data_IF_249863394871
#
_entry.id   IF_249863394871
#
_cell.length_a   1.000
_cell.length_b   1.000
_cell.length_c   1.000
_cell.angle_alpha   90.00
_cell.angle_beta   90.00
_cell.angle_gamma   90.00
#
_symmetry.space_group_name_H-M   'P 1'
#
loop_
_entity.id
_entity.type
_entity.pdbx_description
1 polymer ?
#
# COMPACT_ATOMS: atom_id res chain seq x y z
N UNK A 1 21.31 -47.06 55.96
CA UNK A 1 23.19 -47.03 55.82
C UNK A 1 23.44 -46.87 56.89
N UNK A 2 23.59 -46.20 57.68
CA UNK A 2 24.01 -46.05 59.40
C UNK A 2 24.06 -47.05 60.07
N UNK A 3 22.93 -47.89 59.89
CA UNK A 3 23.13 -49.03 60.74
C UNK A 3 23.71 -50.29 59.85
N UNK A 4 23.77 -50.43 59.02
CA UNK A 4 24.61 -51.40 58.23
C UNK A 4 26.16 -51.12 57.86
N UNK A 5 26.77 -50.01 58.14
CA UNK A 5 28.09 -49.65 58.21
C UNK A 5 28.39 -50.11 59.51
N UNK A 6 27.68 -49.94 61.17
CA UNK A 6 27.93 -50.49 62.10
C UNK A 6 27.73 -52.41 62.04
N UNK A 7 27.61 -52.60 61.12
CA UNK A 7 27.27 -54.00 61.34
C UNK A 7 25.77 -54.35 62.08
N UNK A 8 25.10 -53.67 62.19
CA UNK A 8 23.78 -54.08 62.50
C UNK A 8 22.54 -54.41 62.59
N UNK A 9 22.69 -54.46 60.78
CA UNK A 9 21.68 -55.30 59.93
C UNK A 9 22.30 -56.06 58.93
N UNK A 10 21.91 -57.54 58.49
CA UNK A 10 22.79 -57.95 57.18
C UNK A 10 22.24 -57.14 56.41
N UNK A 11 23.70 -58.01 55.34
CA UNK A 11 24.30 -57.13 53.83
C UNK A 11 22.17 -57.50 53.00
N UNK A 12 21.48 -58.83 53.18
CA UNK A 12 20.49 -58.73 52.52
C UNK A 12 18.75 -58.20 53.15
N UNK A 13 19.22 -57.65 54.52
CA UNK A 13 17.80 -57.06 55.32
C UNK A 13 18.57 -55.24 54.28
N UNK A 14 19.80 -55.03 54.33
CA UNK A 14 19.77 -53.63 53.90
C UNK A 14 19.74 -53.52 52.38
N UNK A 15 20.04 -54.63 51.27
CA UNK A 15 19.83 -54.46 50.04
C UNK A 15 18.31 -54.54 49.97
N UNK A 16 17.38 -55.11 50.46
CA UNK A 16 15.72 -55.65 50.63
C UNK A 16 15.15 -53.85 51.21
N UNK A 17 15.40 -52.89 51.72
CA UNK A 17 15.49 -51.79 52.60
C UNK A 17 16.03 -50.76 51.23
N UNK A 18 17.12 -50.75 50.74
CA UNK A 18 17.32 -50.06 49.63
C UNK A 18 16.59 -50.24 48.34
N UNK A 19 16.06 -51.63 47.66
CA UNK A 19 15.17 -51.81 47.01
C UNK A 19 13.69 -51.35 47.49
N UNK A 20 13.42 -51.74 48.17
CA UNK A 20 12.03 -51.20 48.45
C UNK A 20 11.89 -49.08 48.58
N UNK A 21 12.75 -48.54 49.12
CA UNK A 21 13.15 -47.28 49.06
C UNK A 21 12.93 -47.26 47.50
N UNK A 22 13.92 -47.51 46.66
CA UNK A 22 13.84 -47.33 45.19
C UNK A 22 12.39 -47.22 44.96
N UNK A 23 11.93 -48.68 45.02
CA UNK A 23 10.69 -48.91 44.30
C UNK A 23 10.07 -47.33 44.66
N UNK A 24 9.90 -47.40 46.00
CA UNK A 24 8.57 -46.31 46.52
C UNK A 24 8.84 -44.57 45.96
N UNK A 25 10.44 -44.97 45.72
CA UNK A 25 11.07 -43.56 44.92
C UNK A 25 10.53 -43.35 43.72
N UNK A 26 10.27 -44.60 42.64
CA UNK A 26 10.10 -44.81 41.01
C UNK A 26 8.66 -44.36 41.59
N UNK A 27 7.80 -44.97 42.37
CA UNK A 27 6.24 -44.65 42.18
C UNK A 27 6.00 -43.30 42.75
N UNK A 28 6.59 -42.74 43.25
CA UNK A 28 6.83 -41.12 43.69
C UNK A 28 6.98 -40.42 42.69
N UNK A 29 7.91 -40.93 42.08
CA UNK A 29 8.24 -40.20 40.65
C UNK A 29 7.27 -40.35 39.19
N UNK A 30 6.59 -41.51 39.29
CA UNK A 30 5.90 -41.95 38.50
C UNK A 30 4.61 -40.81 38.37
N UNK A 31 3.95 -40.96 40.15
CA UNK A 31 2.59 -39.87 40.30
C UNK A 31 2.99 -38.75 40.39
N UNK A 32 3.71 -38.15 40.39
CA UNK A 32 4.52 -36.74 40.32
C UNK A 32 4.28 -36.40 38.58
N UNK A 33 4.77 -37.47 37.91
CA UNK A 33 5.24 -37.24 36.26
C UNK A 33 3.22 -37.25 35.85
N UNK A 34 2.71 -38.20 36.67
CA UNK A 34 1.13 -38.19 36.36
C UNK A 34 0.17 -37.12 37.02
N UNK A 35 0.59 -36.58 37.55
CA UNK A 35 0.19 -34.61 38.31
C UNK A 35 0.26 -34.08 37.27
N UNK A 36 1.70 -33.83 36.84
CA UNK A 36 1.96 -32.71 36.12
C UNK A 36 1.78 -32.52 34.82
N UNK A 37 1.25 -34.03 33.92
CA UNK A 37 0.38 -34.26 33.01
C UNK A 37 -0.81 -33.43 32.86
N UNK A 38 -1.86 -34.33 34.31
CA UNK A 38 -2.66 -33.65 34.39
C UNK A 38 -3.08 -32.22 34.47
N UNK A 39 -2.20 -31.79 35.55
CA UNK A 39 -2.02 -29.54 35.69
C UNK A 39 -2.31 -29.33 33.98
N UNK A 40 -0.79 -29.70 33.45
CA UNK A 40 -1.12 -29.18 31.80
C UNK A 40 -2.12 -29.41 31.08
N UNK A 41 -2.90 -31.05 31.32
CA UNK A 41 -3.97 -30.68 30.50
C UNK A 41 -4.77 -30.02 30.96
N UNK A 42 -5.22 -29.62 32.24
CA UNK A 42 -6.21 -28.37 33.04
C UNK A 42 -5.91 -27.33 32.49
N UNK A 43 -4.56 -27.12 31.90
CA UNK A 43 -4.12 -25.44 31.89
C UNK A 43 -4.65 -25.47 29.84
N UNK A 44 -4.53 -26.57 29.06
CA UNK A 44 -4.90 -26.42 28.31
C UNK A 44 -6.39 -26.08 27.79
N UNK A 45 -7.58 -25.62 28.95
CA UNK A 45 -8.85 -25.85 29.05
C UNK A 45 -8.91 -24.48 29.07
N UNK A 46 -7.98 -23.65 29.39
CA UNK A 46 -8.17 -22.20 29.38
C UNK A 46 -7.06 -21.36 28.66
N UNK A 47 -7.52 -21.19 27.56
CA UNK A 47 -7.06 -20.53 26.15
C UNK A 47 -6.45 -18.75 26.44
N UNK A 48 -5.26 -18.55 26.53
CA UNK A 48 -4.50 -17.38 27.08
C UNK A 48 -4.17 -16.48 25.81
N UNK A 49 -4.02 -15.28 25.35
CA UNK A 49 -3.54 -14.74 23.98
C UNK A 49 -1.81 -14.71 25.08
N UNK A 50 -0.92 -15.22 24.18
CA UNK A 50 0.29 -14.98 24.63
C UNK A 50 1.01 -13.54 24.04
N UNK A 51 0.07 -12.38 24.00
CA UNK A 51 0.19 -10.77 23.78
C UNK A 51 -0.63 -9.85 24.52
N UNK A 52 -0.14 -8.68 24.92
CA UNK A 52 -1.37 -7.96 25.37
C UNK A 52 -2.30 -6.91 23.84
N UNK A 53 -2.80 -6.49 23.95
CA UNK A 53 -2.79 -5.79 22.22
C UNK A 53 -5.03 -6.10 21.74
N UNK A 54 -5.32 -5.70 21.08
CA UNK A 54 -6.77 -5.41 20.73
C UNK A 54 -7.17 -6.36 19.96
N UNK A 55 -8.46 -7.05 20.13
CA UNK A 55 -8.79 -8.10 19.33
C UNK A 55 -9.67 -7.44 18.49
N UNK A 56 -8.63 -7.72 17.00
CA UNK A 56 -9.65 -7.46 15.53
C UNK A 56 -10.78 -8.02 15.39
N UNK A 57 -10.53 -9.87 15.42
CA UNK A 57 -11.54 -10.46 14.76
C UNK A 57 -11.68 -11.90 16.15
N UNK A 58 -12.69 -12.19 15.93
CA UNK A 58 -13.37 -13.25 16.73
C UNK A 58 -13.75 -14.29 15.70
N UNK A 59 -13.32 -15.52 15.44
CA UNK A 59 -13.68 -16.42 14.31
C UNK A 59 -14.83 -17.57 14.77
N UNK A 60 -14.78 -17.38 16.52
CA UNK A 60 -15.57 -18.67 16.71
C UNK A 60 -16.64 -17.86 17.91
N UNK A 61 -17.63 -18.40 18.34
CA UNK A 61 -18.76 -18.16 18.90
C UNK A 61 -19.08 -19.36 20.31
N UNK A 62 -20.13 -18.95 21.10
CA UNK A 62 -20.19 -19.26 22.14
C UNK A 62 -20.89 -20.60 21.88
N UNK A 63 -20.23 -21.74 22.54
CA UNK A 63 -21.24 -22.90 22.01
C UNK A 63 -20.58 -23.69 20.89
N UNK A 64 -19.90 -22.89 20.09
CA UNK A 64 -19.21 -23.86 19.17
C UNK A 64 -18.22 -24.85 18.93
N UNK A 65 -18.36 -26.00 18.71
CA UNK A 65 -17.41 -26.89 18.78
C UNK A 65 -15.95 -26.71 17.90
N UNK A 66 -14.50 -26.49 18.36
CA UNK A 66 -13.87 -26.60 17.60
C UNK A 66 -12.94 -28.08 17.42
N UNK A 67 -12.56 -28.23 16.06
CA UNK A 67 -12.05 -29.68 16.57
C UNK A 67 -10.95 -29.59 15.73
N UNK A 68 -10.05 -29.76 16.98
CA UNK A 68 -8.26 -29.80 16.90
C UNK A 68 -8.00 -31.13 15.94
N UNK A 69 -8.27 -30.81 14.51
CA UNK A 69 -7.96 -31.93 13.59
C UNK A 69 -6.10 -31.65 12.93
N UNK A 70 -6.36 -32.26 12.16
CA UNK A 70 -4.62 -31.34 11.18
C UNK A 70 -4.64 -29.75 11.30
N UNK A 71 -5.37 -29.18 10.75
CA UNK A 71 -5.17 -27.99 10.34
C UNK A 71 -5.55 -27.17 12.27
N UNK A 72 -4.76 -26.18 12.63
CA UNK A 72 -4.65 -25.39 13.73
C UNK A 72 -5.87 -23.91 13.16
N UNK A 73 -6.79 -24.23 13.76
CA UNK A 73 -8.23 -23.60 13.76
C UNK A 73 -8.01 -21.80 14.58
N UNK A 74 -8.45 -20.93 13.55
CA UNK A 74 -8.07 -19.30 13.99
C UNK A 74 -9.19 -19.18 15.20
N UNK A 75 -9.03 -18.83 16.30
CA UNK A 75 -10.39 -18.72 17.24
C UNK A 75 -10.19 -16.87 17.30
N UNK A 76 -9.08 -16.24 17.51
CA UNK A 76 -8.94 -14.57 17.66
C UNK A 76 -7.81 -14.38 16.62
N UNK A 77 -7.98 -12.88 16.08
CA UNK A 77 -7.28 -12.42 15.44
C UNK A 77 -6.78 -11.01 16.85
N UNK A 78 -5.56 -10.91 17.07
CA UNK A 78 -5.03 -9.99 17.81
C UNK A 78 -4.01 -9.15 17.41
N UNK A 79 -4.04 -7.25 17.47
CA UNK A 79 -2.81 -7.09 17.03
C UNK A 79 -2.28 -6.04 18.17
N UNK A 80 -0.98 -6.36 18.23
CA UNK A 80 -0.24 -5.57 19.97
C UNK A 80 -0.18 -4.34 19.76
N UNK A 81 -0.34 -3.72 18.82
CA UNK A 81 -0.42 -2.04 17.65
C UNK A 81 -0.77 -1.52 16.91
N UNK A 82 -2.25 -1.00 17.24
CA UNK A 82 -2.94 -0.42 15.90
C UNK A 82 -2.19 0.97 15.44
N UNK A 83 -1.20 1.71 15.97
CA UNK A 83 -0.34 2.79 15.78
C UNK A 83 0.58 2.58 14.94
N UNK A 84 0.89 1.46 14.46
CA UNK A 84 1.83 1.37 13.29
C UNK A 84 1.14 0.24 12.41
N UNK A 85 0.77 0.52 11.45
CA UNK A 85 0.27 0.04 10.64
C UNK A 85 1.00 -0.78 9.39
N UNK A 86 0.70 -1.73 8.44
CA UNK A 86 1.50 -1.85 6.91
C UNK A 86 0.39 -2.04 6.30
N UNK A 87 0.33 -1.77 5.06
CA UNK A 87 0.08 -1.50 3.58
C UNK A 87 0.38 -2.07 2.91
N UNK A 88 -0.10 -3.38 2.59
CA UNK A 88 0.43 -4.52 1.48
C UNK A 88 -0.11 -4.15 0.24
N UNK A 89 0.68 -3.98 -1.01
CA UNK A 89 0.45 -3.18 -2.37
C UNK A 89 0.62 -4.48 -3.21
N UNK A 90 -0.24 -5.01 -3.94
CA UNK A 90 -0.21 -5.89 -5.25
C UNK A 90 0.59 -4.80 -6.17
N UNK A 91 1.72 -4.62 -6.42
CA UNK A 91 2.49 -4.17 -7.90
C UNK A 91 2.74 -5.32 -9.05
N UNK A 92 2.26 -4.50 -10.18
CA UNK A 92 2.31 -5.38 -11.43
C UNK A 92 4.07 -5.57 -11.62
N UNK A 93 4.45 -6.87 -12.18
CA UNK A 93 5.90 -7.05 -12.77
C UNK A 93 6.76 -6.30 -13.93
N UNK A 94 5.30 -5.32 -14.66
CA UNK A 94 5.49 -4.10 -15.21
C UNK A 94 6.43 -2.68 -14.53
N UNK A 95 5.73 -2.59 -13.31
CA UNK A 95 5.88 -1.66 -12.56
C UNK A 95 7.28 -1.75 -11.30
N UNK A 96 7.03 -3.07 -11.22
CA UNK A 96 8.16 -3.67 -9.80
C UNK A 96 9.58 -2.97 -9.99
N UNK A 97 10.40 -2.84 -11.15
CA UNK A 97 11.54 -2.25 -11.94
C UNK A 97 11.65 -1.33 -11.27
N UNK A 98 10.65 -0.50 -10.77
CA UNK A 98 11.36 1.04 -10.39
C UNK A 98 10.89 1.55 -8.94
N UNK A 99 10.41 0.06 -8.36
CA UNK A 99 10.29 0.19 -7.06
C UNK A 99 11.63 0.04 -5.76
N UNK A 100 11.90 0.84 -5.07
CA UNK A 100 12.67 0.72 -4.04
C UNK A 100 12.58 0.63 -2.40
N UNK A 101 13.35 -0.12 -1.73
CA UNK A 101 13.19 0.44 -0.40
C UNK A 101 13.20 1.54 0.04
N UNK A 102 12.56 2.29 1.20
CA UNK A 102 12.45 3.58 1.86
C UNK A 102 12.07 4.95 0.61
N UNK A 103 11.40 4.22 -0.66
CA UNK A 103 10.29 5.26 -1.71
C UNK A 103 9.59 5.65 -0.68
N UNK A 104 8.99 7.19 -0.98
CA UNK A 104 8.03 7.79 -0.08
C UNK A 104 6.84 7.01 -0.88
N UNK A 105 5.89 6.91 -0.02
CA UNK A 105 4.44 6.45 -0.90
C UNK A 105 3.48 7.78 -0.40
N UNK A 106 2.51 7.97 -1.00
CA UNK A 106 0.77 8.28 -0.32
C UNK A 106 -0.39 7.66 -0.49
N UNK A 107 -1.18 7.52 0.12
CA UNK A 107 -2.52 6.79 -0.03
C UNK A 107 -3.25 7.04 0.76
N UNK A 108 -4.46 7.22 -0.15
CA UNK A 108 -5.69 7.63 0.35
C UNK A 108 -6.66 6.29 0.41
N UNK A 109 -7.68 5.80 1.92
CA UNK A 109 -8.04 4.64 2.04
C UNK A 109 -10.04 5.66 1.62
N UNK A 110 -10.80 4.36 0.85
CA UNK A 110 -11.72 4.84 0.69
C UNK A 110 -12.84 5.34 1.81
N UNK A 111 -12.49 5.03 3.39
CA UNK A 111 -12.99 5.39 4.23
C UNK A 111 -13.02 7.13 4.37
N UNK A 112 -11.88 7.35 4.16
CA UNK A 112 -11.34 8.97 4.41
C UNK A 112 -10.73 9.00 3.08
N UNK A 113 -11.40 9.31 2.02
CA UNK A 113 -11.25 10.31 0.04
C UNK A 113 -10.30 11.24 0.56
N UNK A 114 -10.55 12.18 1.24
CA UNK A 114 -10.09 13.48 2.14
C UNK A 114 -8.62 13.56 2.54
N UNK A 115 -8.64 12.41 3.22
CA UNK A 115 -7.04 12.31 4.35
C UNK A 115 -6.22 11.19 3.19
N UNK A 116 -4.84 12.50 3.37
CA UNK A 116 -4.00 11.69 2.54
C UNK A 116 -3.11 11.35 3.70
N UNK A 117 -2.33 9.74 3.68
CA UNK A 117 -1.34 9.53 4.55
C UNK A 117 -0.56 9.13 4.01
N UNK A 118 0.52 9.63 4.64
CA UNK A 118 2.57 8.90 4.35
C UNK A 118 2.85 8.12 4.62
N UNK A 119 4.13 7.49 4.45
CA UNK A 119 4.07 5.92 4.10
C UNK A 119 5.21 5.70 3.79
N UNK A 120 6.13 5.11 4.10
CA UNK A 120 7.53 4.44 3.10
C UNK A 120 7.50 2.89 2.72
N UNK A 121 8.37 2.87 1.28
CA UNK A 121 8.53 1.23 1.25
C UNK A 121 9.33 0.64 2.66
N UNK A 122 8.84 -0.37 2.98
CA UNK A 122 9.64 -1.13 3.78
C UNK A 122 10.38 -2.26 3.51
N UNK A 123 9.55 -2.80 2.62
CA UNK A 123 10.10 -4.47 2.09
C UNK A 123 9.21 -4.29 1.07
N UNK A 124 10.09 -5.14 0.11
CA UNK A 124 9.43 -5.89 -1.22
C UNK A 124 10.06 -7.36 -1.18
N UNK A 125 8.64 -8.07 -1.24
CA UNK A 125 8.67 -9.51 -0.95
C UNK A 125 9.13 -10.05 -2.06
N UNK A 126 9.53 -10.72 -2.30
CA UNK A 126 10.18 -11.66 -3.33
C UNK A 126 9.48 -12.73 -4.04
N UNK A 127 8.62 -13.10 -3.51
CA UNK A 127 7.56 -14.04 -3.58
C UNK A 127 6.42 -14.13 -4.42
N UNK A 128 6.02 -13.94 -5.45
CA UNK A 128 4.97 -13.56 -6.12
C UNK A 128 3.26 -14.37 -5.70
N UNK A 129 2.84 -13.48 -5.57
CA UNK A 129 1.45 -14.08 -5.04
C UNK A 129 0.48 -14.12 -6.92
N UNK A 130 0.69 -15.53 -6.66
CA UNK A 130 -0.55 -15.64 -8.17
C UNK A 130 -1.86 -15.95 -7.21
N UNK A 131 -2.78 -14.71 -6.68
CA UNK A 131 -4.27 -14.64 -6.62
C UNK A 131 -4.51 -15.47 -8.04
N UNK A 132 -5.18 -16.97 -7.92
CA UNK A 132 -5.56 -18.18 -8.02
C UNK A 132 -7.34 -16.80 -8.20
N UNK A 133 -7.44 -16.39 -8.65
CA UNK A 133 -9.44 -15.60 -9.31
C UNK A 133 -9.74 -16.98 -9.60
N UNK A 134 -10.45 -18.12 -8.66
CA UNK A 134 -11.30 -18.83 -9.52
C UNK A 134 -12.66 -18.13 -9.87
N UNK A 135 -12.27 -17.59 -11.13
CA UNK A 135 -13.76 -17.79 -11.96
C UNK A 135 -13.88 -17.86 -12.91
N UNK A 136 -14.79 -19.47 -13.09
CA UNK A 136 -15.33 -20.46 -13.89
C UNK A 136 -15.42 -19.52 -15.71
N UNK A 137 -13.83 -19.57 -15.74
CA UNK A 137 -13.89 -19.32 -17.31
C UNK A 137 -12.87 -19.32 -18.25
N UNK A 138 -12.50 -20.07 -18.83
CA UNK A 138 -11.55 -21.04 -19.97
C UNK A 138 -10.00 -20.39 -20.12
N UNK A 139 -9.56 -19.32 -19.40
CA UNK A 139 -8.56 -18.87 -19.67
C UNK A 139 -8.08 -18.11 -17.96
N UNK A 140 -7.09 -18.97 -18.00
CA UNK A 140 -6.40 -18.23 -16.65
C UNK A 140 -5.31 -17.49 -17.27
N UNK A 141 -5.46 -16.33 -16.91
CA UNK A 141 -3.87 -15.45 -17.51
C UNK A 141 -3.84 -15.04 -15.61
N UNK A 142 -2.66 -15.67 -15.56
CA UNK A 142 -1.78 -15.59 -14.25
C UNK A 142 -1.16 -14.28 -14.13
N UNK A 143 -1.67 -13.39 -13.70
CA UNK A 143 -0.78 -11.88 -13.44
C UNK A 143 0.04 -12.09 -12.12
N UNK A 144 1.30 -12.21 -12.55
CA UNK A 144 2.26 -12.10 -11.81
C UNK A 144 2.36 -11.00 -10.97
N UNK A 145 2.10 -10.65 -9.49
CA UNK A 145 2.43 -9.70 -8.93
C UNK A 145 3.15 -9.74 -7.91
N UNK A 146 3.86 -8.38 -7.27
CA UNK A 146 4.90 -8.70 -6.11
C UNK A 146 4.07 -8.06 -4.93
N UNK A 147 4.57 -8.47 -3.99
CA UNK A 147 4.09 -7.96 -2.86
C UNK A 147 4.88 -6.71 -2.23
N UNK A 148 4.58 -5.52 -2.43
CA UNK A 148 5.73 -3.96 -1.89
C UNK A 148 4.38 -4.20 -0.10
N UNK A 149 5.32 -4.36 0.68
CA UNK A 149 5.22 -3.58 2.33
C UNK A 149 5.17 -2.38 2.59
N UNK A 150 4.42 -1.57 2.87
CA UNK A 150 4.66 -0.14 3.10
C UNK A 150 3.97 0.06 4.86
N UNK A 151 5.32 0.94 4.82
CA UNK A 151 4.88 1.51 6.79
C UNK A 151 4.05 2.42 6.78
N UNK A 152 2.68 2.33 7.26
CA UNK A 152 1.98 3.52 7.92
C UNK A 152 1.68 3.67 9.21
N UNK A 153 2.11 5.37 9.63
CA UNK A 153 1.45 5.35 10.80
C UNK A 153 0.14 5.64 10.92
N UNK A 154 -0.01 5.54 12.34
CA UNK A 154 -1.69 5.39 12.86
C UNK A 154 -1.73 6.26 13.84
N UNK A 155 -1.49 7.55 14.50
CA UNK A 155 -1.20 8.20 15.50
C UNK A 155 -2.60 8.58 15.97
N UNK A 156 -3.70 8.47 15.18
CA UNK A 156 -5.48 8.83 15.34
C UNK A 156 -5.72 8.10 15.38
N UNK A 157 -5.60 6.86 15.02
CA UNK A 157 -6.33 5.14 14.87
C UNK A 157 -7.78 4.86 13.72
N UNK A 158 -7.66 6.05 12.85
CA UNK A 158 -8.12 6.44 11.45
C UNK A 158 -8.22 4.77 10.82
N UNK A 159 -7.20 4.82 10.80
CA UNK A 159 -7.04 3.31 9.69
C UNK A 159 -7.24 2.15 10.44
N UNK A 160 -8.08 1.44 9.81
CA UNK A 160 -8.19 0.29 10.39
C UNK A 160 -8.10 -1.06 9.77
N UNK A 161 -7.57 -2.00 10.14
CA UNK A 161 -7.17 -3.48 9.53
C UNK A 161 -8.43 -3.62 8.04
N UNK A 162 -7.78 -4.28 6.97
CA UNK A 162 -8.58 -4.66 6.80
C UNK A 162 -9.60 -3.51 5.37
N UNK A 163 -8.98 -2.63 5.43
CA UNK A 163 -9.70 -1.13 4.72
C UNK A 163 -8.49 -1.47 3.39
N UNK A 164 -9.43 -1.28 2.22
CA UNK A 164 -8.49 -0.74 0.81
C UNK A 164 -8.01 0.55 0.76
N UNK A 165 -7.08 0.52 0.31
CA UNK A 165 -6.46 1.96 0.04
C UNK A 165 -6.08 1.60 -1.14
N UNK A 166 -5.80 3.24 -1.95
CA UNK A 166 -5.00 3.54 -3.46
C UNK A 166 -3.56 3.97 -3.11
N UNK A 167 -2.70 3.50 -3.82
CA UNK A 167 -1.33 4.02 -3.36
C UNK A 167 -0.53 4.51 -4.60
N UNK A 168 -0.11 5.60 -4.08
CA UNK A 168 0.78 6.26 -5.43
C UNK A 168 2.38 6.02 -4.44
N UNK A 169 3.14 5.54 -5.31
CA UNK A 169 4.71 4.77 -5.10
C UNK A 169 5.52 6.12 -5.58
N UNK A 170 6.26 6.82 -5.08
CA UNK A 170 7.30 7.92 -5.59
C UNK A 170 8.78 7.05 -6.16
N UNK A 171 8.35 6.90 -7.09
CA UNK A 171 9.78 6.48 -7.77
C UNK A 171 10.84 6.89 -7.71
N UNK A 172 10.63 8.01 -8.41
CA UNK A 172 11.90 9.22 -8.45
C UNK A 172 11.31 10.67 -7.87
N UNK A 173 11.96 11.42 -7.73
CA UNK A 173 11.71 12.72 -6.75
C UNK A 173 13.12 13.74 -7.04
N UNK A 174 12.42 14.60 -7.09
CA UNK A 174 13.23 16.12 -7.72
C UNK A 174 12.41 17.13 -6.77
N UNK A 175 13.49 17.68 -6.27
CA UNK A 175 12.91 19.14 -5.30
C UNK A 175 14.00 20.25 -5.80
N UNK A 176 12.91 21.13 -6.10
CA UNK A 176 14.14 22.62 -6.30
C UNK A 176 14.30 22.72 -7.86
N UNK A 177 13.23 21.97 -8.62
CA UNK A 177 13.97 22.05 -10.18
C UNK A 177 12.85 23.18 -10.90
N UNK A 178 13.45 23.53 -12.21
CA UNK A 178 12.46 24.31 -13.17
C UNK A 178 11.92 23.51 -13.79
N UNK A 179 10.57 23.61 -13.79
CA UNK A 179 9.44 23.22 -14.64
C UNK A 179 8.30 23.84 -15.36
N UNK A 180 8.25 23.41 -16.66
CA UNK A 180 7.16 23.18 -17.30
C UNK A 180 6.14 22.77 -17.36
N UNK A 181 4.61 23.42 -17.86
CA UNK A 181 3.60 22.38 -18.13
C UNK A 181 3.85 21.76 -19.05
N UNK A 182 3.38 20.44 -19.45
CA UNK A 182 3.78 19.72 -20.74
C UNK A 182 2.81 20.35 -21.64
N UNK A 183 1.87 21.20 -21.28
CA UNK A 183 1.25 21.80 -22.64
C UNK A 183 1.90 22.77 -23.24
N UNK A 184 2.93 23.48 -22.79
CA UNK A 184 3.88 24.42 -23.04
C UNK A 184 4.71 23.79 -23.82
N UNK A 185 5.46 22.72 -23.76
CA UNK A 185 6.33 21.54 -24.75
C UNK A 185 5.36 21.25 -25.81
N UNK A 186 4.84 21.41 -26.27
CA UNK A 186 3.62 20.17 -27.45
C UNK A 186 3.36 21.98 -28.05
N UNK A 187 3.45 22.86 -27.54
CA UNK A 187 2.26 24.19 -28.11
C UNK A 187 3.32 24.13 -29.32
N UNK A 188 2.83 24.49 -30.68
CA UNK A 188 3.57 24.87 -31.85
C UNK A 188 2.59 26.10 -32.22
N UNK A 189 2.92 27.48 -32.64
CA UNK A 189 2.06 28.57 -33.31
C UNK A 189 1.88 28.27 -34.95
N UNK A 190 0.57 28.36 -34.84
CA UNK A 190 0.12 27.89 -35.87
C UNK A 190 0.04 29.42 -36.76
N UNK A 191 0.52 30.08 -37.98
CA UNK A 191 0.26 31.37 -38.87
C UNK A 191 -1.27 31.70 -38.72
N UNK A 192 -2.05 30.76 -39.04
CA UNK A 192 -3.58 31.06 -39.58
C UNK A 192 -4.27 31.15 -38.15
N UNK A 193 -4.04 31.41 -37.08
CA UNK A 193 -4.55 31.19 -35.96
C UNK A 193 -4.34 32.24 -34.95
N UNK A 194 -3.27 33.14 -35.92
CA UNK A 194 -2.40 34.64 -35.34
C UNK A 194 -2.93 35.47 -35.76
N UNK A 195 -3.00 37.04 -34.83
CA UNK A 195 -3.09 37.77 -35.64
C UNK A 195 -2.41 38.83 -36.92
N UNK A 196 -2.85 38.90 -38.09
CA UNK A 196 -2.24 39.60 -38.66
C UNK A 196 -0.93 40.49 -38.53
N UNK A 197 0.23 39.80 -38.92
CA UNK A 197 1.22 41.30 -38.09
C UNK A 197 2.51 40.36 -37.30
N UNK A 198 1.72 39.26 -36.88
CA UNK A 198 2.75 38.27 -35.91
C UNK A 198 3.70 37.30 -36.04
N UNK A 199 4.75 38.19 -35.61
CA UNK A 199 6.42 37.40 -35.94
C UNK A 199 6.92 36.11 -35.13
N UNK A 200 7.22 34.74 -35.89
CA UNK A 200 7.28 33.77 -35.40
C UNK A 200 8.56 33.51 -35.69
N UNK A 201 9.75 33.82 -34.60
CA UNK A 201 11.33 33.44 -34.57
C UNK A 201 11.46 31.43 -34.26
N UNK A 202 11.18 30.61 -34.57
CA UNK A 202 11.68 29.52 -34.58
C UNK A 202 13.14 29.35 -33.81
N UNK A 203 13.52 28.15 -33.60
CA UNK A 203 14.49 27.80 -33.33
C UNK A 203 14.91 26.11 -33.08
N UNK A 204 15.80 26.14 -34.64
CA UNK A 204 16.76 24.04 -34.40
C UNK A 204 16.20 23.68 -33.31
N UNK A 205 15.61 22.58 -32.62
CA UNK A 205 15.65 21.85 -31.34
C UNK A 205 14.34 20.77 -31.08
N UNK A 206 14.82 19.54 -30.65
CA UNK A 206 13.57 18.72 -30.79
C UNK A 206 12.80 18.99 -29.57
N UNK A 207 13.27 19.84 -28.74
CA UNK A 207 12.24 20.06 -27.50
C UNK A 207 12.44 21.80 -27.54
N UNK A 208 11.32 22.03 -27.30
CA UNK A 208 11.24 24.22 -26.97
C UNK A 208 9.95 24.37 -26.56
N UNK A 209 9.67 25.45 -26.17
CA UNK A 209 9.35 26.35 -25.26
C UNK A 209 9.15 27.71 -26.28
N UNK A 210 7.77 28.34 -26.18
CA UNK A 210 7.38 29.40 -26.59
C UNK A 210 7.20 30.83 -25.50
N UNK A 211 7.86 31.95 -25.98
CA UNK A 211 7.34 32.92 -25.12
C UNK A 211 7.00 33.70 -26.31
N UNK A 212 6.40 35.06 -25.80
CA UNK A 212 5.37 35.47 -26.16
C UNK A 212 5.88 37.12 -25.70
N UNK A 213 6.33 37.61 -26.63
CA UNK A 213 6.78 39.24 -25.95
C UNK A 213 5.64 40.32 -27.26
N UNK A 214 4.96 40.84 -26.98
CA UNK A 214 3.80 41.49 -27.94
C UNK A 214 3.25 41.05 -28.59
N UNK A 215 3.47 40.79 -30.38
CA UNK A 215 3.28 39.88 -31.24
C UNK A 215 4.54 39.50 -31.83
N UNK A 216 5.10 39.18 -30.59
CA UNK A 216 6.47 37.98 -31.67
C UNK A 216 6.34 36.81 -30.66
N UNK A 217 6.35 35.44 -31.38
CA UNK A 217 6.67 34.66 -30.49
C UNK A 217 8.11 34.08 -30.68
N UNK A 218 9.28 33.61 -29.85
CA UNK A 218 10.44 33.20 -30.00
C UNK A 218 10.79 31.82 -29.18
N UNK A 219 10.64 31.06 -29.76
CA UNK A 219 11.26 29.49 -29.41
C UNK A 219 12.40 29.84 -28.89
N UNK A 220 12.39 28.95 -27.57
CA UNK A 220 13.40 28.79 -26.52
C UNK A 220 13.74 26.92 -26.82
N UNK A 221 14.99 26.84 -27.26
CA UNK A 221 15.18 25.22 -27.09
C UNK A 221 15.77 24.98 -25.49
N UNK A 222 15.14 23.26 -25.45
CA UNK A 222 15.25 23.27 -23.83
C UNK A 222 15.55 21.92 -23.82
N UNK A 223 16.25 21.63 -22.62
CA UNK A 223 16.86 20.37 -22.67
C UNK A 223 15.32 19.76 -21.05
N UNK A 224 14.82 18.89 -21.64
CA UNK A 224 14.33 18.30 -20.95
C UNK A 224 14.17 17.24 -19.81
N UNK A 225 13.80 16.93 -18.39
CA UNK A 225 14.49 15.79 -17.18
C UNK A 225 13.17 15.19 -17.30
N UNK A 226 12.90 14.83 -15.79
CA UNK A 226 11.99 13.93 -15.67
C UNK A 226 10.35 14.84 -15.91
N UNK A 227 9.17 14.03 -16.17
CA UNK A 227 8.30 14.44 -16.05
C UNK A 227 7.18 13.37 -15.50
N UNK A 228 6.12 14.40 -14.67
CA UNK A 228 5.30 13.75 -14.15
C UNK A 228 3.53 13.60 -15.31
N UNK A 229 4.08 13.84 -16.36
CA UNK A 229 2.51 13.53 -17.31
C UNK A 229 1.83 15.13 -17.46
N UNK A 230 2.26 16.09 -16.37
CA UNK A 230 1.20 17.52 -16.25
C UNK A 230 2.20 18.27 -16.35
N UNK A 231 3.74 18.14 -15.62
CA UNK A 231 4.88 19.10 -15.92
C UNK A 231 6.15 18.39 -16.41
N UNK A 232 6.67 19.00 -16.92
CA UNK A 232 8.08 18.28 -17.18
C UNK A 232 9.44 19.63 -16.69
N UNK A 233 10.36 18.76 -16.10
CA UNK A 233 11.57 19.19 -15.44
C UNK A 233 12.38 19.63 -16.74
N UNK A 234 12.99 21.37 -16.58
CA UNK A 234 13.43 21.81 -17.46
C UNK A 234 15.08 21.90 -17.08
N UNK A 235 16.27 21.49 -17.88
CA UNK A 235 17.58 21.50 -17.07
C UNK A 235 18.55 22.07 -17.55
N UNK A 236 18.18 23.01 -18.97
CA UNK A 236 18.72 24.13 -19.57
C UNK A 236 17.73 24.63 -20.62
N UNK A 237 17.72 25.89 -20.97
CA UNK A 237 17.56 26.98 -22.27
C UNK A 237 16.56 28.06 -21.97
N UNK A 238 16.05 27.84 -20.43
CA UNK A 238 15.31 29.44 -20.12
C UNK A 238 15.39 29.35 -18.83
N UNK A 239 15.11 30.78 -18.06
CA UNK A 239 15.66 30.87 -16.33
C UNK A 239 14.13 30.83 -15.81
N UNK A 240 14.48 30.89 -14.22
CA UNK A 240 12.96 30.95 -13.49
C UNK A 240 12.50 32.46 -13.73
N UNK A 241 10.97 32.44 -13.65
CA UNK A 241 10.32 33.28 -14.08
C UNK A 241 10.21 33.76 -15.61
N UNK A 242 10.67 32.91 -16.52
CA UNK A 242 10.13 33.23 -17.88
C UNK A 242 9.19 32.85 -18.03
N UNK A 243 8.16 33.59 -18.78
CA UNK A 243 6.51 33.19 -18.89
C UNK A 243 6.47 32.32 -20.43
N UNK A 244 5.94 31.30 -20.20
CA UNK A 244 5.50 30.82 -21.61
C UNK A 244 4.58 30.38 -21.60
N UNK A 245 4.36 30.27 -23.35
CA UNK A 245 2.56 29.89 -24.21
C UNK A 245 2.49 28.86 -23.38
N UNK A 246 1.31 28.52 -23.30
CA UNK A 246 1.02 26.70 -23.20
C UNK A 246 -0.16 26.81 -23.84
N UNK A 247 -1.16 27.71 -24.65
CA UNK A 247 -2.62 27.99 -25.52
C UNK A 247 -2.31 29.22 -25.91
N UNK A 248 -3.27 29.20 -27.79
CA UNK A 248 -3.84 30.50 -27.78
C UNK A 248 -5.16 29.98 -27.86
N UNK A 249 -6.02 30.93 -27.18
CA UNK A 249 -7.47 30.87 -27.45
C UNK A 249 -7.62 32.48 -28.30
N UNK A 250 -8.44 31.84 -29.16
CA UNK A 250 -9.41 32.57 -30.08
C UNK A 250 -10.63 33.15 -29.50
N UNK A 251 -10.25 34.32 -28.92
CA UNK A 251 -11.88 34.90 -28.86
C UNK A 251 -11.94 35.80 -29.91
N UNK A 252 -13.12 34.98 -30.25
CA UNK A 252 -14.02 35.54 -31.69
C UNK A 252 -15.35 36.49 -30.70
N UNK A 253 -15.05 37.81 -30.46
CA UNK A 253 -16.11 39.06 -30.48
C UNK A 253 -17.19 38.97 -31.14
N UNK A 254 -17.59 38.18 -32.49
CA UNK A 254 -18.69 38.71 -32.52
C UNK A 254 -19.63 37.45 -31.99
N UNK A 255 -20.12 38.21 -31.10
CA UNK A 255 -21.96 37.80 -31.02
C UNK A 255 -22.47 37.70 -31.97
N UNK A 256 -23.49 36.66 -32.03
CA UNK A 256 -24.24 36.37 -33.05
C UNK A 256 -25.23 37.65 -32.98
N UNK A 257 -25.34 38.23 -34.10
CA UNK A 257 -26.51 39.07 -34.25
C UNK A 257 -27.54 38.61 -33.95
N UNK A 258 -28.58 38.41 -33.22
CA UNK A 258 -29.97 38.11 -33.23
C UNK A 258 -30.52 38.49 -34.15
N UNK A 259 -30.96 37.30 -34.52
CA UNK A 259 -31.60 36.94 -36.04
C UNK A 259 -33.11 38.11 -35.67
N UNK A 260 -33.35 38.72 -35.86
CA UNK A 260 -34.88 39.57 -36.31
C UNK A 260 -36.06 38.19 -36.17
N UNK A 261 -37.07 38.00 -35.43
CA UNK A 261 -38.22 37.64 -35.46
C UNK A 261 -38.36 36.35 -36.16
N UNK A 262 -38.98 35.22 -36.39
CA UNK A 262 -39.39 34.54 -36.55
C UNK A 262 -40.66 34.09 -34.77
N UNK A 263 -42.30 34.93 -35.59
CA UNK A 263 -43.05 34.90 -34.78
C UNK A 263 -43.51 32.82 -34.13
N UNK A 264 -43.73 32.60 -33.60
CA UNK A 264 -44.45 31.18 -33.59
C UNK A 264 -45.16 31.54 -33.33
N UNK A 265 -46.47 31.50 -34.23
CA UNK A 265 -47.90 31.17 -33.81
C UNK A 265 -48.38 29.83 -33.62
N UNK A 266 -48.67 29.81 -32.14
CA UNK A 266 -49.35 28.37 -32.05
C UNK A 266 -50.72 28.37 -33.09
N UNK A 267 -50.60 27.39 -33.60
CA UNK A 267 -51.76 26.86 -34.16
C UNK A 267 -53.36 26.24 -33.01
N UNK A 268 -54.37 25.97 -33.55
CA UNK A 268 -55.54 25.58 -32.65
C UNK A 268 -55.44 24.00 -32.52
N UNK A 269 -56.23 23.84 -31.41
CA UNK A 269 -56.36 22.49 -31.39
C UNK A 269 -57.35 21.40 -31.84
N UNK A 270 -56.67 20.28 -32.28
CA UNK A 270 -57.04 19.53 -33.27
C UNK A 270 -58.55 18.58 -31.97
N UNK A 271 -59.46 18.47 -32.54
CA UNK A 271 -60.35 17.56 -31.62
C UNK A 271 -60.07 15.97 -32.12
#
# INVERSE_FOLDING_TARGET
>A
VKLHEKGLVSDTDFELSEYNYRMAESAYNSSKAALAKAERNLGYATITSPIDGVVIDRAVEEGQTVAAGFETPTLFTIAADLTKMQVVADVDEADIGGVADGQRVTFTVDAFPDDIFEGRVEQIRLGSSSSTSSVTSTTTESVVTYEVVISAENPDLKLKPRLTANINIYTQEKSGVLSVPAKALRFMPVKELMKKGTEIRDCDGQWKVWTKDGDVFTAHKVTTGLSDGTNTEITGGISEGTEVVTEVRIIDNKMPKAGKGASFMPGPPRK
#
